data_IF_788741669657
#
_entry.id   IF_788741669657
#
_cell.length_a   1.000
_cell.length_b   1.000
_cell.length_c   1.000
_cell.angle_alpha   90.00
_cell.angle_beta   90.00
_cell.angle_gamma   90.00
#
_symmetry.space_group_name_H-M   'P 1'
#
loop_
_entity.id
_entity.type
_entity.pdbx_description
1 polymer ?
#
# COMPACT_ATOMS: atom_id res chain seq x y z
N UNK A 1 26.42 22.63 26.70
CA UNK A 1 26.58 24.17 26.59
C UNK A 1 26.57 24.76 27.43
N UNK A 2 25.96 24.48 28.74
CA UNK A 2 25.83 24.87 29.75
C UNK A 2 27.60 25.20 30.74
N UNK A 3 28.88 25.00 30.46
CA UNK A 3 30.20 24.97 30.80
C UNK A 3 29.88 23.89 32.02
N UNK A 4 30.74 24.24 32.86
CA UNK A 4 31.23 23.29 34.23
C UNK A 4 30.33 23.13 34.85
N UNK A 5 29.18 23.92 35.49
CA UNK A 5 28.39 24.37 36.16
C UNK A 5 26.72 23.29 36.28
N UNK A 6 26.80 23.43 34.77
CA UNK A 6 25.44 22.98 34.49
C UNK A 6 24.29 23.41 35.27
N UNK A 7 24.14 24.10 35.19
CA UNK A 7 23.23 25.31 36.07
C UNK A 7 22.26 26.01 35.47
N UNK A 8 21.32 25.26 34.24
CA UNK A 8 20.57 25.92 33.75
C UNK A 8 19.71 24.73 33.30
N UNK A 9 18.47 26.21 32.42
CA UNK A 9 17.07 25.04 31.88
C UNK A 9 17.04 24.87 30.39
N UNK A 10 16.73 24.51 29.60
CA UNK A 10 16.29 24.32 28.70
C UNK A 10 14.91 24.49 28.36
N UNK A 11 14.75 26.02 27.56
CA UNK A 11 13.40 26.47 27.26
C UNK A 11 13.45 26.49 25.76
N UNK A 12 12.40 25.55 25.21
CA UNK A 12 12.43 25.33 23.33
C UNK A 12 10.88 25.45 23.50
N UNK A 13 10.63 25.95 22.18
CA UNK A 13 9.49 25.70 21.40
C UNK A 13 8.95 24.23 21.46
N UNK A 14 7.96 23.96 20.81
CA UNK A 14 7.61 22.77 21.00
C UNK A 14 7.61 22.39 19.40
N UNK A 15 7.66 23.60 18.41
CA UNK A 15 8.12 23.25 16.90
C UNK A 15 9.37 22.84 16.46
N UNK A 16 10.12 22.98 17.66
CA UNK A 16 11.61 23.39 17.23
C UNK A 16 11.60 21.78 16.80
N UNK A 17 12.65 21.36 15.66
CA UNK A 17 12.92 19.86 15.42
C UNK A 17 13.56 19.01 16.59
N UNK A 18 14.55 20.06 17.28
CA UNK A 18 14.97 19.25 18.81
C UNK A 18 14.33 19.06 20.05
N UNK A 19 13.01 19.66 19.74
CA UNK A 19 11.91 19.48 20.85
C UNK A 19 11.49 17.58 21.34
N UNK A 20 11.82 17.15 20.16
CA UNK A 20 11.50 15.27 19.59
C UNK A 20 12.22 14.81 20.93
N UNK A 21 13.92 15.31 20.72
CA UNK A 21 15.02 14.94 20.77
C UNK A 21 15.60 14.99 22.31
N UNK A 22 15.15 16.41 22.95
CA UNK A 22 15.54 16.67 24.52
C UNK A 22 14.16 16.90 24.99
N UNK A 23 14.07 15.81 25.61
CA UNK A 23 12.38 15.46 26.69
C UNK A 23 12.38 15.88 27.68
N UNK A 24 13.93 16.73 28.48
CA UNK A 24 14.35 17.24 29.23
C UNK A 24 14.45 18.33 28.97
N UNK A 25 14.35 19.27 28.02
CA UNK A 25 13.76 20.47 27.85
C UNK A 25 12.59 21.00 28.32
N UNK A 26 12.16 22.57 28.81
CA UNK A 26 10.82 22.92 28.96
C UNK A 26 10.38 23.35 28.13
N UNK A 27 8.94 22.40 26.87
CA UNK A 27 8.45 22.80 25.92
C UNK A 27 7.34 23.94 26.07
N UNK A 28 7.35 24.88 24.98
CA UNK A 28 6.39 26.19 25.14
C UNK A 28 5.87 26.38 23.59
N UNK A 29 4.50 26.52 23.90
CA UNK A 29 3.97 27.26 21.89
C UNK A 29 4.65 28.71 22.41
N UNK A 30 5.41 29.07 21.24
CA UNK A 30 6.45 30.28 20.44
C UNK A 30 5.15 31.19 20.70
N UNK A 31 4.00 31.29 20.67
CA UNK A 31 2.63 32.17 20.37
C UNK A 31 2.10 32.32 21.47
N UNK A 32 2.03 31.43 22.75
CA UNK A 32 1.46 31.56 24.12
C UNK A 32 2.37 32.10 25.32
N UNK A 33 2.07 33.68 25.58
CA UNK A 33 3.45 34.82 26.35
C UNK A 33 3.05 33.99 27.55
N UNK A 34 1.78 33.36 28.04
CA UNK A 34 1.51 33.06 29.57
C UNK A 34 2.48 31.47 29.86
N UNK A 35 2.11 30.86 29.08
CA UNK A 35 2.95 29.31 28.25
C UNK A 35 4.89 29.99 28.65
N UNK A 36 5.38 30.72 27.99
CA UNK A 36 6.82 31.18 28.11
C UNK A 36 6.74 32.19 29.46
N UNK A 37 6.00 32.71 29.58
CA UNK A 37 6.27 33.00 30.95
C UNK A 37 6.36 31.97 32.33
N UNK A 38 5.17 31.46 32.66
CA UNK A 38 5.49 30.10 33.30
C UNK A 38 6.25 29.39 33.40
N UNK A 39 6.88 29.09 31.66
CA UNK A 39 8.04 28.53 32.09
C UNK A 39 9.56 28.73 32.08
N UNK A 40 9.54 30.48 32.11
CA UNK A 40 10.54 31.36 32.84
C UNK A 40 10.61 31.10 34.01
N UNK A 41 9.08 31.34 35.11
CA UNK A 41 9.01 31.10 35.94
C UNK A 41 9.99 29.55 36.89
N UNK A 42 9.47 28.71 36.28
CA UNK A 42 9.71 27.16 36.54
C UNK A 42 11.04 27.15 36.60
N UNK A 43 11.49 27.58 35.23
CA UNK A 43 13.21 27.61 35.36
C UNK A 43 14.06 28.21 36.33
N UNK A 44 13.81 29.06 37.00
CA UNK A 44 14.11 29.90 37.88
C UNK A 44 13.93 29.44 38.96
N UNK A 45 12.99 28.92 39.50
CA UNK A 45 12.28 28.26 40.66
C UNK A 45 12.89 26.80 41.04
N UNK A 46 13.37 26.23 39.98
CA UNK A 46 13.79 24.98 40.05
C UNK A 46 14.89 24.77 40.76
N UNK A 47 15.28 23.44 41.20
CA UNK A 47 16.33 23.74 42.02
C UNK A 47 17.32 22.91 41.68
N UNK A 48 18.42 23.51 42.08
CA UNK A 48 19.92 22.74 41.02
C UNK A 48 20.14 21.53 41.23
N UNK A 49 20.24 20.77 41.60
CA UNK A 49 20.14 19.02 41.52
C UNK A 49 19.26 19.06 39.99
N UNK A 50 18.07 19.42 40.14
CA UNK A 50 17.32 18.98 38.99
C UNK A 50 17.75 19.44 37.72
N UNK A 51 18.61 20.70 37.86
CA UNK A 51 18.57 21.46 36.79
C UNK A 51 20.12 20.95 36.29
N UNK A 52 21.02 20.30 36.77
CA UNK A 52 22.03 19.52 36.56
C UNK A 52 21.97 18.31 36.44
N UNK A 53 20.68 17.27 36.72
CA UNK A 53 20.00 15.98 36.12
C UNK A 53 19.57 16.24 34.46
N UNK A 54 19.06 17.13 34.10
CA UNK A 54 18.16 17.40 33.02
C UNK A 54 19.29 17.91 31.95
N UNK A 55 20.14 18.62 32.38
CA UNK A 55 21.45 18.77 31.43
C UNK A 55 22.43 17.58 31.07
N UNK A 56 22.17 17.16 32.22
CA UNK A 56 23.33 15.79 32.10
C UNK A 56 22.87 14.86 31.09
N UNK A 57 21.50 14.79 31.48
CA UNK A 57 20.67 14.10 30.69
C UNK A 57 20.86 13.89 29.02
N UNK A 58 20.35 15.39 28.86
CA UNK A 58 20.69 16.22 27.52
C UNK A 58 21.97 16.09 26.66
N UNK A 59 22.98 16.34 27.62
CA UNK A 59 24.32 16.07 27.34
C UNK A 59 24.61 15.15 27.06
N UNK A 60 24.49 14.08 27.34
CA UNK A 60 24.40 12.36 27.23
C UNK A 60 23.73 12.24 25.88
N UNK A 61 23.41 12.28 26.01
CA UNK A 61 21.82 12.23 24.84
C UNK A 61 23.18 12.68 23.46
N UNK A 62 22.63 13.97 23.30
CA UNK A 62 23.56 14.59 22.15
C UNK A 62 25.00 13.69 21.91
N UNK A 63 25.93 13.47 22.84
CA UNK A 63 26.88 12.67 22.94
C UNK A 63 26.62 11.28 22.25
N UNK A 64 26.15 10.04 22.81
CA UNK A 64 25.55 9.13 22.13
C UNK A 64 24.89 9.01 20.64
N UNK A 65 24.08 9.84 20.60
CA UNK A 65 23.82 10.40 19.31
C UNK A 65 24.18 11.63 18.37
N UNK A 66 24.95 11.53 18.03
CA UNK A 66 25.89 12.31 17.78
C UNK A 66 26.26 12.86 16.02
N UNK A 67 26.27 13.87 15.04
CA UNK A 67 26.29 14.26 13.64
C UNK A 67 27.12 12.63 12.75
N UNK A 68 27.88 12.06 13.83
CA UNK A 68 28.52 10.84 13.00
C UNK A 68 27.70 9.44 12.98
N UNK A 69 26.98 9.50 14.41
CA UNK A 69 25.59 7.95 14.29
C UNK A 69 24.73 8.70 13.69
N UNK A 70 24.24 9.83 13.54
CA UNK A 70 23.53 10.12 12.04
C UNK A 70 23.62 10.07 10.68
N UNK A 71 24.70 10.43 10.52
CA UNK A 71 25.96 9.85 9.28
C UNK A 71 25.43 8.33 9.07
N UNK A 72 26.48 7.58 9.52
CA UNK A 72 25.90 6.27 9.88
C UNK A 72 25.06 5.50 9.52
N UNK A 73 23.68 6.07 10.35
CA UNK A 73 22.38 5.73 10.61
C UNK A 73 21.69 6.15 8.83
N UNK A 74 21.89 7.45 8.61
CA UNK A 74 21.90 7.46 7.63
C UNK A 74 21.88 6.66 5.76
N UNK A 75 23.67 6.65 6.02
CA UNK A 75 24.01 5.91 5.24
C UNK A 75 23.57 4.54 4.75
N UNK A 76 23.54 3.88 6.03
CA UNK A 76 23.04 2.41 6.36
C UNK A 76 21.58 2.24 5.66
N UNK A 77 20.92 3.25 6.13
CA UNK A 77 19.78 3.08 5.27
C UNK A 77 19.44 3.32 3.71
N UNK A 78 20.32 4.40 3.41
CA UNK A 78 20.71 4.62 1.96
C UNK A 78 21.10 2.97 1.23
N UNK A 79 22.46 2.64 1.84
CA UNK A 79 22.74 1.42 1.35
C UNK A 79 21.75 0.10 1.60
N UNK A 80 20.61 0.17 2.51
CA UNK A 80 20.01 -1.07 2.22
C UNK A 80 18.70 -0.64 1.24
N UNK A 81 18.51 0.44 1.12
CA UNK A 81 17.69 1.05 0.29
C UNK A 81 17.96 0.78 -1.70
N UNK A 82 19.71 1.39 -1.31
CA UNK A 82 19.99 0.94 -2.69
C UNK A 82 20.56 -0.52 -2.82
N UNK A 83 20.76 -1.45 -2.06
CA UNK A 83 20.47 -3.16 -1.97
C UNK A 83 19.32 -3.36 -2.26
N UNK A 84 18.38 -3.06 -1.98
CA UNK A 84 16.70 -3.39 -2.16
C UNK A 84 16.07 -2.98 -3.22
N UNK A 85 16.60 -1.75 -3.82
CA UNK A 85 16.79 -1.74 -5.57
C UNK A 85 17.55 -1.90 -6.65
N UNK A 86 18.51 -2.61 -5.78
CA UNK A 86 19.72 -3.36 -7.17
C UNK A 86 18.84 -4.94 -6.91
N UNK A 87 18.23 -5.48 -5.91
CA UNK A 87 17.49 -6.76 -6.16
C UNK A 87 16.23 -6.60 -7.15
N UNK A 88 15.39 -5.52 -7.15
CA UNK A 88 14.76 -5.16 -7.99
C UNK A 88 14.60 -4.45 -9.16
N UNK A 89 15.76 -4.71 -9.78
CA UNK A 89 15.82 -3.92 -11.07
C UNK A 89 14.85 -3.94 -12.07
N UNK A 90 14.51 -2.42 -12.54
CA UNK A 90 13.05 -2.79 -13.40
C UNK A 90 13.46 -3.69 -14.34
N UNK A 91 12.85 -4.20 -14.74
CA UNK A 91 13.22 -5.19 -16.08
C UNK A 91 12.64 -4.90 -17.45
N UNK A 92 12.08 -4.18 -18.04
CA UNK A 92 11.43 -4.14 -19.40
C UNK A 92 11.33 -5.06 -20.08
N UNK A 93 9.82 -5.84 -20.11
CA UNK A 93 9.67 -7.04 -20.84
C UNK A 93 10.38 -7.22 -22.59
N UNK A 94 11.10 -7.72 -23.07
CA UNK A 94 11.90 -7.59 -24.34
C UNK A 94 10.86 -8.64 -25.03
N UNK A 95 10.86 -8.68 -26.81
CA UNK A 95 10.59 -8.91 -27.63
C UNK A 95 10.73 -10.71 -27.82
N UNK A 96 12.02 -11.00 -27.02
CA UNK A 96 12.41 -12.24 -27.01
C UNK A 96 11.96 -12.84 -25.69
N UNK A 97 11.36 -12.07 -24.75
CA UNK A 97 10.66 -12.68 -23.64
C UNK A 97 9.45 -12.99 -24.28
N UNK A 98 8.67 -11.97 -25.27
CA UNK A 98 7.53 -11.94 -25.20
C UNK A 98 7.50 -13.05 -26.30
N UNK A 99 8.22 -13.18 -27.25
CA UNK A 99 8.21 -15.00 -27.77
C UNK A 99 8.39 -15.90 -27.12
N UNK A 100 8.99 -15.72 -26.12
CA UNK A 100 9.00 -17.24 -24.76
C UNK A 100 7.62 -17.74 -24.18
N UNK A 101 7.22 -16.75 -24.17
CA UNK A 101 5.64 -16.46 -22.99
C UNK A 101 4.81 -17.12 -24.57
N UNK A 102 4.91 -16.91 -25.72
CA UNK A 102 4.22 -17.31 -26.69
C UNK A 102 4.04 -18.86 -26.65
N UNK A 103 5.23 -18.70 -27.21
CA UNK A 103 6.04 -20.67 -27.46
C UNK A 103 5.74 -20.90 -26.44
N UNK A 104 5.88 -20.75 -24.89
CA UNK A 104 5.58 -21.75 -23.58
C UNK A 104 3.77 -21.71 -23.72
N UNK A 105 3.20 -20.97 -23.86
CA UNK A 105 2.03 -20.76 -23.86
C UNK A 105 1.54 -22.06 -25.26
N UNK A 106 1.90 -21.35 -26.19
CA UNK A 106 1.27 -22.87 -26.77
C UNK A 106 1.99 -24.45 -27.07
N UNK A 107 2.93 -24.85 -26.10
CA UNK A 107 3.19 -25.55 -25.59
C UNK A 107 2.56 -26.57 -24.16
N UNK A 108 1.92 -25.39 -23.94
CA UNK A 108 1.41 -25.72 -22.37
C UNK A 108 -0.25 -26.43 -22.68
N UNK A 109 -1.05 -27.48 -21.59
CA UNK A 109 -2.15 -27.58 -22.24
C UNK A 109 -3.21 -26.81 -20.94
N UNK A 110 -2.41 -27.23 -19.81
CA UNK A 110 -3.16 -26.83 -18.65
C UNK A 110 -2.72 -25.44 -18.37
N UNK A 111 -3.44 -24.07 -18.66
CA UNK A 111 -3.10 -22.89 -18.15
C UNK A 111 -3.86 -22.06 -17.72
N UNK A 112 -3.15 -20.59 -16.76
CA UNK A 112 -3.40 -19.95 -15.60
C UNK A 112 -3.02 -18.55 -16.22
N UNK A 113 -3.96 -17.60 -16.65
CA UNK A 113 -3.62 -15.90 -16.78
C UNK A 113 -4.52 -15.80 -15.73
N UNK A 114 -3.78 -14.89 -14.75
CA UNK A 114 -4.61 -14.09 -13.93
C UNK A 114 -3.87 -12.61 -14.37
N UNK A 115 -5.40 -11.99 -13.60
CA UNK A 115 -4.80 -10.44 -14.03
C UNK A 115 -5.26 -9.40 -13.26
N UNK A 116 -4.89 -8.44 -12.60
CA UNK A 116 -5.09 -7.58 -12.14
C UNK A 116 -6.41 -6.62 -12.93
N UNK A 117 -6.85 -5.75 -12.35
CA UNK A 117 -8.00 -5.08 -13.34
C UNK A 117 -7.76 -3.53 -13.22
N UNK A 118 -7.29 -2.78 -12.60
CA UNK A 118 -7.23 -1.38 -12.21
C UNK A 118 -6.24 -0.94 -12.11
N UNK A 119 -5.66 0.15 -13.74
CA UNK A 119 -4.21 -0.16 -13.50
C UNK A 119 -3.49 -1.01 -14.47
N UNK A 120 -4.08 -2.40 -14.88
CA UNK A 120 -3.37 -3.18 -15.60
C UNK A 120 -4.04 -3.48 -16.83
N UNK A 121 -5.88 -3.87 -17.07
CA UNK A 121 -6.54 -3.75 -18.01
C UNK A 121 -7.17 -2.26 -18.47
N UNK A 122 -7.66 -1.85 -17.41
CA UNK A 122 -8.13 -0.53 -17.95
C UNK A 122 -7.29 0.91 -17.30
N UNK A 123 -6.93 1.57 -17.72
CA UNK A 123 -6.39 2.78 -17.20
C UNK A 123 -7.11 3.41 -16.14
N UNK A 124 -6.64 4.03 -15.01
CA UNK A 124 -7.13 4.74 -13.65
C UNK A 124 -7.83 5.93 -14.48
N UNK A 125 -8.95 6.36 -13.91
CA UNK A 125 -9.83 7.00 -14.20
C UNK A 125 -9.89 8.42 -12.96
N UNK A 126 -10.53 9.76 -13.05
CA UNK A 126 -10.75 10.51 -11.87
C UNK A 126 -11.86 9.89 -10.77
N UNK A 127 -12.84 9.04 -11.64
CA UNK A 127 -13.61 8.55 -10.60
C UNK A 127 -13.76 6.93 -10.54
N UNK A 128 -13.56 6.15 -9.98
CA UNK A 128 -13.80 4.61 -10.35
C UNK A 128 -14.56 4.03 -10.64
N UNK A 129 -15.81 4.65 -10.86
CA UNK A 129 -16.65 3.86 -11.74
C UNK A 129 -16.58 4.19 -13.16
N UNK A 130 -15.65 5.32 -13.42
CA UNK A 130 -15.75 5.47 -15.08
C UNK A 130 -14.56 4.50 -15.45
N UNK A 131 -14.00 3.50 -15.11
CA UNK A 131 -12.91 2.41 -14.90
C UNK A 131 -13.63 1.51 -15.58
N UNK A 132 -14.43 1.38 -16.53
CA UNK A 132 -15.41 0.76 -17.04
C UNK A 132 -14.53 -0.54 -18.51
N UNK A 133 -15.13 -1.35 -18.76
CA UNK A 133 -13.88 -2.41 -19.69
C UNK A 133 -15.23 -1.89 -21.03
N UNK A 134 -13.92 -1.70 -21.85
CA UNK A 134 -14.46 -1.37 -23.07
C UNK A 134 -14.87 -2.75 -24.02
N UNK A 135 -15.59 -3.15 -25.17
CA UNK A 135 -16.06 -3.92 -26.10
C UNK A 135 -14.32 -4.79 -26.37
N UNK A 136 -13.18 -3.80 -26.54
CA UNK A 136 -12.13 -5.21 -27.09
C UNK A 136 -11.89 -5.73 -26.06
N UNK A 137 -11.64 -5.24 -24.33
CA UNK A 137 -11.56 -6.24 -23.60
C UNK A 137 -12.30 -7.21 -23.05
N UNK A 138 -13.59 -6.99 -23.77
CA UNK A 138 -14.70 -7.96 -23.15
C UNK A 138 -14.37 -8.98 -24.19
N UNK A 139 -14.20 -8.44 -25.71
CA UNK A 139 -13.72 -10.07 -26.92
C UNK A 139 -12.51 -10.32 -26.63
N UNK A 140 -11.59 -10.13 -25.88
CA UNK A 140 -9.96 -10.44 -25.67
C UNK A 140 -10.52 -11.51 -24.69
N UNK A 141 -11.30 -11.02 -23.09
CA UNK A 141 -11.43 -11.97 -22.17
C UNK A 141 -12.19 -13.27 -22.63
N UNK A 142 -13.46 -13.00 -23.52
CA UNK A 142 -13.88 -14.07 -24.04
C UNK A 142 -13.29 -15.10 -24.83
N UNK A 143 -12.48 -14.20 -25.64
CA UNK A 143 -11.48 -15.23 -26.46
C UNK A 143 -10.12 -16.09 -25.79
N UNK A 144 -9.69 -15.30 -24.59
CA UNK A 144 -8.90 -16.15 -23.81
C UNK A 144 -9.45 -17.57 -23.44
N UNK A 145 -10.45 -17.11 -22.56
CA UNK A 145 -11.59 -17.95 -21.79
C UNK A 145 -11.79 -19.23 -22.63
N UNK A 146 -11.86 -19.52 -23.79
CA UNK A 146 -11.77 -20.41 -24.63
C UNK A 146 -10.66 -20.99 -24.73
N UNK A 147 -9.50 -20.69 -24.24
CA UNK A 147 -8.20 -21.20 -24.72
C UNK A 147 -7.52 -21.67 -23.43
N UNK A 148 -7.86 -20.77 -22.43
CA UNK A 148 -6.71 -21.06 -20.60
C UNK A 148 -8.15 -20.29 -19.99
N UNK A 149 -7.62 -21.06 -18.66
CA UNK A 149 -8.47 -20.52 -17.24
C UNK A 149 -8.10 -18.92 -17.18
N UNK A 150 -8.90 -18.32 -17.39
CA UNK A 150 -8.83 -16.53 -16.71
C UNK A 150 -9.21 -16.45 -15.84
N UNK A 151 -8.49 -15.78 -14.85
CA UNK A 151 -9.19 -15.08 -13.49
C UNK A 151 -8.87 -13.63 -13.57
N UNK A 152 -9.94 -12.88 -13.11
CA UNK A 152 -9.63 -11.36 -12.29
C UNK A 152 -9.82 -11.27 -11.36
N UNK A 153 -8.49 -10.39 -10.45
CA UNK A 153 -8.30 -10.19 -9.40
C UNK A 153 -8.38 -8.80 -9.19
N UNK A 154 -9.27 -8.43 -8.23
CA UNK A 154 -9.93 -6.71 -8.26
C UNK A 154 -9.79 -6.57 -6.46
N UNK A 155 -9.75 -5.28 -6.51
CA UNK A 155 -10.49 -4.44 -5.53
C UNK A 155 -11.89 -4.09 -5.38
N UNK A 156 -12.60 -4.57 -6.37
CA UNK A 156 -13.90 -4.20 -6.49
C UNK A 156 -14.78 -4.66 -6.25
N UNK A 157 -15.77 -4.24 -5.97
CA UNK A 157 -16.71 -5.34 -5.55
C UNK A 157 -17.28 -6.18 -6.42
N UNK A 158 -18.35 -7.09 -5.51
CA UNK A 158 -18.77 -8.42 -6.54
C UNK A 158 -20.15 -7.67 -7.49
N UNK A 159 -20.71 -7.03 -7.26
CA UNK A 159 -21.49 -5.79 -8.32
C UNK A 159 -21.19 -5.37 -9.77
N UNK A 160 -20.06 -4.99 -9.19
CA UNK A 160 -19.28 -4.42 -10.43
C UNK A 160 -18.78 -5.75 -11.37
N UNK A 161 -18.07 -6.82 -10.79
CA UNK A 161 -17.63 -7.72 -11.37
C UNK A 161 -18.71 -8.28 -12.35
N UNK A 162 -19.71 -8.74 -11.09
CA UNK A 162 -20.83 -9.60 -12.24
C UNK A 162 -21.56 -8.81 -13.06
N UNK A 163 -21.83 -7.40 -13.27
CA UNK A 163 -22.26 -6.25 -14.08
C UNK A 163 -21.37 -6.39 -15.67
N UNK A 164 -20.02 -6.41 -15.74
CA UNK A 164 -18.78 -6.38 -16.21
C UNK A 164 -18.33 -7.76 -16.83
N UNK A 165 -18.61 -8.42 -16.02
CA UNK A 165 -17.98 -9.82 -16.70
C UNK A 165 -18.57 -10.82 -16.38
N UNK A 166 -19.80 -10.66 -15.36
CA UNK A 166 -20.63 -11.99 -14.90
C UNK A 166 -20.89 -13.20 -16.54
N UNK A 167 -21.32 -12.29 -17.69
CA UNK A 167 -21.54 -13.15 -18.98
C UNK A 167 -20.33 -14.03 -19.05
N UNK A 168 -19.46 -13.86 -18.97
CA UNK A 168 -18.07 -14.62 -19.63
C UNK A 168 -17.38 -15.43 -18.89
N UNK A 169 -17.06 -16.59 -19.19
CA UNK A 169 -16.63 -17.72 -18.67
C UNK A 169 -15.20 -17.94 -18.25
N UNK A 170 -15.27 -16.96 -17.36
CA UNK A 170 -13.93 -16.68 -16.82
C UNK A 170 -13.99 -16.57 -15.06
N UNK A 171 -13.06 -16.97 -14.27
CA UNK A 171 -12.95 -16.71 -12.56
C UNK A 171 -12.51 -15.55 -12.48
N UNK A 172 -13.07 -15.31 -11.48
CA UNK A 172 -13.48 -13.66 -10.75
C UNK A 172 -13.16 -13.85 -9.22
N UNK A 173 -12.09 -12.85 -8.79
CA UNK A 173 -11.54 -12.46 -7.13
C UNK A 173 -11.94 -11.03 -7.04
N UNK A 174 -13.21 -10.59 -5.75
CA UNK A 174 -13.32 -9.57 -5.40
C UNK A 174 -13.05 -9.01 -4.35
N UNK A 175 -13.16 -7.75 -4.33
CA UNK A 175 -12.79 -6.81 -3.19
C UNK A 175 -11.28 -7.57 -2.25
N UNK A 176 -10.20 -7.10 -3.33
CA UNK A 176 -8.73 -7.98 -3.02
C UNK A 176 -8.69 -9.65 -2.53
N UNK A 177 -9.43 -10.52 -3.31
CA UNK A 177 -9.68 -11.64 -2.70
C UNK A 177 -10.67 -12.51 -1.30
N UNK A 178 -11.09 -11.40 -1.38
CA UNK A 178 -12.39 -11.72 0.33
C UNK A 178 -13.41 -13.12 -0.81
N UNK A 179 -13.92 -12.56 -2.01
CA UNK A 179 -14.82 -13.21 -2.44
C UNK A 179 -14.06 -13.72 -4.01
N UNK A 180 -14.57 -15.40 -4.37
CA UNK A 180 -13.90 -15.68 -5.02
C UNK A 180 -15.33 -16.63 -5.79
N UNK A 181 -15.33 -16.39 -7.26
CA UNK A 181 -16.15 -16.83 -8.25
C UNK A 181 -15.37 -17.64 -9.59
N UNK A 182 -15.82 -19.07 -8.41
CA UNK A 182 -14.97 -19.94 -10.15
C UNK A 182 -15.72 -19.67 -11.40
N UNK A 183 -15.03 -19.87 -12.78
CA UNK A 183 -16.12 -20.24 -14.22
C UNK A 183 -17.22 -20.84 -13.86
N UNK A 184 -18.06 -20.78 -14.25
CA UNK A 184 -19.31 -21.21 -14.11
C UNK A 184 -20.13 -21.26 -12.63
N UNK A 185 -19.18 -20.79 -11.88
CA UNK A 185 -19.68 -21.28 -9.92
C UNK A 185 -20.54 -19.72 -9.91
N UNK A 186 -20.82 -20.32 -8.54
CA UNK A 186 -21.03 -18.63 -7.52
C UNK A 186 -20.15 -18.17 -6.44
N UNK A 187 -20.06 -17.18 -6.28
CA UNK A 187 -19.58 -16.32 -5.38
C UNK A 187 -19.27 -17.54 -3.64
N UNK A 188 -18.19 -17.27 -3.34
CA UNK A 188 -17.69 -17.81 -2.00
C UNK A 188 -16.87 -17.00 -1.22
N UNK A 189 -17.46 -17.24 -0.10
CA UNK A 189 -16.85 -16.04 0.71
C UNK A 189 -15.05 -16.86 1.15
N UNK A 190 -14.07 -16.14 0.85
CA UNK A 190 -12.77 -16.73 1.84
C UNK A 190 -12.37 -16.74 2.96
N UNK A 191 -12.79 -15.34 3.50
CA UNK A 191 -12.43 -15.31 4.81
C UNK A 191 -13.32 -15.39 5.45
N UNK A 192 -13.16 -15.55 6.97
CA UNK A 192 -14.35 -15.58 7.69
C UNK A 192 -13.82 -14.66 8.70
N UNK A 193 -13.33 -13.77 8.55
CA UNK A 193 -12.34 -12.34 9.43
C UNK A 193 -13.74 -11.89 10.31
N UNK A 194 -13.05 -11.60 11.19
CA UNK A 194 -14.01 -10.58 12.30
C UNK A 194 -14.04 -8.90 11.94
N UNK A 195 -15.07 -8.40 11.25
CA UNK A 195 -15.02 -7.03 10.96
C UNK A 195 -15.71 -6.26 11.52
N UNK A 196 -16.06 -6.63 13.01
CA UNK A 196 -16.36 -5.76 14.50
C UNK A 196 -15.50 -4.39 14.43
N UNK A 197 -14.39 -4.71 14.36
CA UNK A 197 -13.85 -3.32 14.23
C UNK A 197 -13.80 -1.73 13.28
N UNK A 198 -14.62 -2.37 12.07
CA UNK A 198 -15.42 -1.34 11.04
C UNK A 198 -16.46 -0.23 11.75
N UNK A 199 -17.06 -0.42 12.58
CA UNK A 199 -17.91 0.40 13.28
C UNK A 199 -17.45 1.19 14.01
N UNK A 200 -16.00 1.09 14.97
CA UNK A 200 -15.11 2.13 15.05
C UNK A 200 -14.60 3.35 14.24
N UNK A 201 -13.67 2.12 13.73
CA UNK A 201 -13.02 2.92 12.74
C UNK A 201 -13.99 3.97 11.78
N UNK A 202 -15.19 3.51 11.41
CA UNK A 202 -15.86 4.41 10.58
C UNK A 202 -16.56 5.46 11.48
N UNK A 203 -16.26 5.26 12.89
CA UNK A 203 -16.76 6.71 13.18
C UNK A 203 -15.58 7.55 13.19
N UNK A 204 -14.18 7.11 13.47
CA UNK A 204 -13.26 7.92 13.55
C UNK A 204 -13.31 8.72 12.00
N UNK A 205 -12.93 7.87 10.87
CA UNK A 205 -13.23 8.17 9.70
C UNK A 205 -14.38 9.30 9.26
N UNK A 206 -15.79 8.71 9.61
CA UNK A 206 -16.55 9.73 9.49
C UNK A 206 -15.74 11.56 10.23
N UNK A 207 -15.40 11.53 11.23
CA UNK A 207 -14.91 12.57 11.79
C UNK A 207 -14.14 13.41 11.34
N UNK A 208 -12.95 12.61 10.39
CA UNK A 208 -11.90 13.47 9.44
C UNK A 208 -12.50 13.79 8.11
N UNK A 209 -13.40 12.99 7.28
CA UNK A 209 -14.01 13.07 6.60
C UNK A 209 -14.96 14.75 6.37
N UNK A 210 -15.27 14.72 7.49
CA UNK A 210 -16.21 15.92 7.73
C UNK A 210 -15.27 17.34 8.37
N UNK A 211 -13.63 17.15 7.82
CA UNK A 211 -12.71 18.01 8.24
C UNK A 211 -12.03 17.87 7.28
N UNK A 212 -11.93 17.08 6.46
CA UNK A 212 -10.98 17.18 4.81
C UNK A 212 -12.45 17.54 3.73
N UNK A 213 -13.16 18.35 3.28
CA UNK A 213 -13.53 18.26 2.09
C UNK A 213 -13.32 17.98 1.08
N UNK A 214 -13.82 17.34 0.16
CA UNK A 214 -13.38 16.51 -0.87
C UNK A 214 -12.93 14.77 -1.07
N UNK A 215 -13.01 14.88 0.93
CA UNK A 215 -12.49 12.80 0.86
C UNK A 215 -13.89 12.60 1.06
N UNK A 216 -13.70 11.14 0.53
CA UNK A 216 -14.99 10.36 0.95
C UNK A 216 -14.62 8.69 1.32
N UNK A 217 -15.40 8.47 1.76
CA UNK A 217 -15.52 6.64 2.98
C UNK A 217 -15.93 5.99 2.02
N UNK A 218 -15.27 4.57 1.14
CA UNK A 218 -15.86 3.59 0.40
C UNK A 218 -15.71 2.43 1.74
N UNK A 219 -16.80 2.13 2.11
CA UNK A 219 -17.24 0.81 2.95
C UNK A 219 -17.75 -0.25 1.92
N UNK A 220 -16.38 -1.75 2.17
CA UNK A 220 -16.96 -2.47 1.30
C UNK A 220 -16.56 -3.76 2.44
N UNK A 221 -17.03 -5.54 2.20
CA UNK A 221 -17.35 -6.44 3.45
C UNK A 221 -16.46 -6.23 4.24
N UNK A 222 -15.22 -6.45 3.75
CA UNK A 222 -13.96 -6.98 4.60
C UNK A 222 -13.05 -5.62 4.78
N UNK A 223 -13.28 -4.83 4.31
CA UNK A 223 -12.29 -3.28 4.34
C UNK A 223 -13.22 -2.36 4.11
N UNK A 224 -12.13 -0.69 4.70
CA UNK A 224 -13.27 0.41 4.60
C UNK A 224 -11.79 0.82 3.82
N UNK A 225 -11.98 1.76 2.55
CA UNK A 225 -10.99 2.91 2.04
C UNK A 225 -11.35 4.11 2.41
N UNK A 226 -10.62 5.04 2.77
CA UNK A 226 -10.50 6.58 2.45
C UNK A 226 -10.02 7.47 1.78
N UNK A 227 -10.57 8.24 0.45
CA UNK A 227 -10.26 8.48 -0.39
C UNK A 227 -9.95 10.10 -0.25
N UNK A 228 -8.94 10.70 -0.64
CA UNK A 228 -8.71 12.12 -0.56
C UNK A 228 -7.89 12.81 -1.59
N UNK A 229 -8.05 12.14 -2.74
CA UNK A 229 -7.69 12.62 -4.03
C UNK A 229 -8.13 13.95 -4.63
N UNK A 230 -9.34 14.34 -3.95
CA UNK A 230 -9.93 15.56 -4.16
C UNK A 230 -10.18 16.33 -3.40
N UNK A 231 -9.27 16.56 -2.55
CA UNK A 231 -8.63 17.30 -1.21
C UNK A 231 -7.79 18.04 -1.87
N UNK A 232 -8.00 19.06 -0.89
CA UNK A 232 -6.91 20.33 -0.79
C UNK A 232 -5.66 19.93 -0.15
N UNK A 233 -4.56 19.70 -1.43
CA UNK A 233 -3.06 18.91 -1.18
C UNK A 233 -2.53 19.55 0.82
N UNK A 234 -2.50 21.02 0.75
CA UNK A 234 -2.09 21.39 2.14
C UNK A 234 -3.38 20.63 2.84
N UNK A 235 -3.94 21.16 3.01
CA UNK A 235 -4.80 20.19 4.30
C UNK A 235 -5.12 18.85 4.36
N UNK A 236 -5.10 18.10 3.23
CA UNK A 236 -4.79 16.70 3.36
C UNK A 236 -3.50 16.22 4.15
N UNK A 237 -2.20 17.04 3.69
CA UNK A 237 -0.68 16.64 4.36
C UNK A 237 -1.08 16.34 5.68
N UNK A 238 -1.82 17.84 6.41
CA UNK A 238 -1.49 17.99 7.88
C UNK A 238 -2.52 16.84 8.55
N UNK A 239 -3.92 16.58 7.78
CA UNK A 239 -5.16 15.68 8.44
C UNK A 239 -4.82 14.52 8.38
N UNK A 240 -4.19 14.02 6.76
CA UNK A 240 -4.09 12.46 6.71
C UNK A 240 -3.18 12.05 7.99
N UNK A 241 -2.10 12.76 8.37
CA UNK A 241 -0.73 12.28 9.22
C UNK A 241 -1.34 12.30 10.45
N UNK A 242 -2.21 13.26 10.82
CA UNK A 242 -3.00 13.04 12.38
C UNK A 242 -3.50 12.17 12.52
N UNK A 243 -4.66 11.71 11.19
CA UNK A 243 -5.59 10.49 11.65
C UNK A 243 -4.40 9.42 11.48
N UNK A 244 -3.87 9.21 10.51
CA UNK A 244 -2.51 7.89 10.63
C UNK A 244 -2.14 7.54 11.88
N UNK A 245 -1.66 8.48 12.52
CA UNK A 245 -1.44 8.39 14.02
C UNK A 245 -2.11 8.09 15.14
N UNK A 246 -3.53 8.33 14.82
CA UNK A 246 -4.61 7.44 15.37
C UNK A 246 -5.15 6.67 15.10
N UNK A 247 -5.17 6.11 13.82
CA UNK A 247 -5.61 5.34 13.65
C UNK A 247 -4.49 3.64 13.85
N UNK A 248 -3.13 4.32 13.68
CA UNK A 248 -2.03 3.11 14.05
C UNK A 248 -2.00 2.50 15.66
N UNK A 249 -2.86 4.20 16.28
CA UNK A 249 -2.44 3.63 17.81
C UNK A 249 -3.63 2.68 18.23
N UNK A 250 -4.87 3.06 17.37
CA UNK A 250 -6.28 2.33 17.47
C UNK A 250 -6.24 0.98 16.97
N UNK A 251 -5.65 0.70 16.49
CA UNK A 251 -5.57 -0.34 15.01
C UNK A 251 -4.24 -1.44 15.90
N UNK A 252 -3.46 -1.17 16.46
CA UNK A 252 -1.98 -2.14 16.69
C UNK A 252 -2.71 -3.53 17.86
N UNK A 253 -3.69 -3.64 18.17
CA UNK A 253 -4.07 -4.68 18.77
C UNK A 253 -4.99 -5.59 17.83
N UNK A 254 -5.40 -4.75 16.82
CA UNK A 254 -6.54 -5.98 16.08
C UNK A 254 -5.90 -6.43 14.73
N UNK A 255 -6.16 -7.28 14.07
CA UNK A 255 -5.81 -8.40 13.49
C UNK A 255 -5.89 -7.50 11.68
N UNK A 256 -5.65 -6.39 11.45
CA UNK A 256 -5.79 -5.62 10.40
C UNK A 256 -4.81 -4.71 10.26
N UNK A 257 -4.21 -4.64 8.85
CA UNK A 257 -3.32 -3.64 8.19
C UNK A 257 -4.13 -2.18 7.55
N UNK A 258 -3.36 -1.35 8.04
CA UNK A 258 -3.32 0.48 7.13
C UNK A 258 -2.62 -0.23 5.70
N UNK A 259 -3.21 0.22 4.53
CA UNK A 259 -2.24 0.15 3.43
C UNK A 259 -2.73 1.68 2.62
N UNK A 260 -1.36 2.19 2.73
CA UNK A 260 -1.19 3.49 1.86
C UNK A 260 -1.08 3.37 0.55
N UNK A 261 -1.91 3.87 -0.39
CA UNK A 261 -2.10 3.89 -1.59
C UNK A 261 -1.92 5.41 -1.81
N UNK A 262 -2.42 5.79 -3.38
CA UNK A 262 -2.34 6.71 -4.21
C UNK A 262 -3.82 7.52 -3.95
N UNK A 263 -3.23 8.68 -2.99
CA UNK A 263 -4.08 9.64 -2.13
C UNK A 263 -5.36 8.51 -1.87
N UNK A 264 -5.51 7.53 -1.55
CA UNK A 264 -6.11 6.69 -0.93
C UNK A 264 -5.75 5.74 0.23
N UNK A 265 -6.15 5.15 1.35
CA UNK A 265 -5.45 4.07 2.64
C UNK A 265 -6.66 3.28 2.85
N UNK A 266 -6.53 2.49 2.87
CA UNK A 266 -7.25 1.39 3.03
C UNK A 266 -7.23 0.51 4.09
N UNK A 267 -8.33 0.37 5.12
CA UNK A 267 -7.78 -0.29 6.12
C UNK A 267 -8.76 -1.74 6.21
N UNK A 268 -8.16 -2.90 6.03
CA UNK A 268 -8.93 -4.33 6.10
C UNK A 268 -8.24 -5.14 6.55
N UNK A 269 -8.75 -6.24 6.99
CA UNK A 269 -8.21 -7.54 7.55
C UNK A 269 -6.66 -7.84 6.79
N UNK A 270 -5.89 -8.50 7.86
CA UNK A 270 -4.62 -9.21 7.16
C UNK A 270 -4.72 -10.45 6.25
N UNK A 271 -5.57 -11.10 6.24
CA UNK A 271 -5.90 -12.18 5.78
C UNK A 271 -6.36 -12.07 4.03
N UNK A 272 -7.34 -10.99 4.37
CA UNK A 272 -7.65 -10.58 2.88
C UNK A 272 -6.73 -9.78 1.97
N UNK A 273 -6.02 -10.60 1.14
CA UNK A 273 -5.34 -9.77 0.16
C UNK A 273 -4.85 -10.95 -1.06
N UNK A 274 -4.61 -9.78 -2.12
CA UNK A 274 -4.29 -10.95 -3.55
C UNK A 274 -3.52 -12.23 -3.71
N UNK A 275 -2.74 -12.16 -2.72
CA UNK A 275 -1.89 -13.59 -2.49
C UNK A 275 -2.49 -14.47 -2.25
N UNK A 276 -3.54 -14.51 -1.17
CA UNK A 276 -4.30 -15.46 -1.32
C UNK A 276 -5.78 -16.01 -1.93
N UNK A 277 -6.06 -15.11 -3.15
CA UNK A 277 -6.46 -15.37 -3.78
C UNK A 277 -5.72 -16.09 -5.02
N UNK A 278 -4.54 -15.66 -5.43
CA UNK A 278 -3.47 -16.07 -6.33
C UNK A 278 -3.33 -17.38 -5.67
N UNK A 279 -2.98 -17.86 -4.51
CA UNK A 279 -2.60 -19.13 -3.81
C UNK A 279 -3.61 -20.18 -4.07
N UNK A 280 -4.92 -19.65 -4.01
CA UNK A 280 -6.13 -20.34 -4.21
C UNK A 280 -6.32 -21.02 -5.45
N UNK A 281 -5.83 -20.04 -6.64
CA UNK A 281 -5.77 -20.78 -7.53
C UNK A 281 -4.99 -21.56 -8.21
N UNK A 282 -3.66 -21.17 -8.26
CA UNK A 282 -2.63 -21.87 -8.21
C UNK A 282 -2.42 -23.01 -7.91
N UNK A 283 -3.27 -23.58 -6.49
CA UNK A 283 -3.29 -24.98 -5.91
C UNK A 283 -4.39 -25.28 -6.40
N UNK A 284 -4.62 -25.19 -6.78
CA UNK A 284 -5.98 -25.87 -7.19
C UNK A 284 -6.22 -26.93 -8.23
N UNK A 285 -5.11 -27.01 -9.06
CA UNK A 285 -4.86 -27.66 -10.44
C UNK A 285 -2.95 -27.88 -10.74
N UNK A 286 -2.65 -28.91 -11.36
CA UNK A 286 -1.29 -28.77 -12.00
C UNK A 286 -1.16 -28.41 -13.48
N UNK A 287 -0.60 -26.68 -13.43
CA UNK A 287 -0.92 -25.99 -14.63
C UNK A 287 0.66 -25.93 -15.04
N UNK A 288 0.90 -25.97 -16.18
CA UNK A 288 1.96 -26.10 -17.37
C UNK A 288 2.67 -24.51 -17.43
N UNK A 289 1.55 -23.48 -17.54
CA UNK A 289 1.75 -22.13 -18.01
C UNK A 289 0.91 -21.17 -17.05
N UNK A 290 1.90 -20.62 -16.42
CA UNK A 290 1.25 -19.76 -15.15
C UNK A 290 1.65 -18.60 -15.56
N UNK A 291 0.86 -16.82 -15.64
CA UNK A 291 0.90 -15.77 -16.14
C UNK A 291 0.05 -14.63 -14.88
N UNK A 292 0.59 -14.02 -14.24
CA UNK A 292 -0.10 -13.23 -13.47
C UNK A 292 0.50 -11.68 -13.87
N UNK A 293 -0.72 -11.01 -14.27
CA UNK A 293 0.08 -9.58 -14.26
C UNK A 293 -0.66 -8.17 -13.78
N UNK A 294 -0.06 -7.43 -12.79
CA UNK A 294 -0.42 -6.25 -12.07
C UNK A 294 0.18 -4.98 -11.75
N UNK A 295 -0.16 -3.75 -11.40
CA UNK A 295 0.51 -2.61 -11.42
C UNK A 295 0.52 -1.92 -10.21
N UNK A 296 -0.27 -2.58 -9.28
CA UNK A 296 -0.38 -1.99 -7.58
C UNK A 296 0.98 -2.67 -7.11
N UNK A 297 0.73 -2.16 -5.16
CA UNK A 297 1.85 -2.57 -4.25
C UNK A 297 1.14 -3.96 -3.80
N UNK A 298 -0.51 -4.23 -4.03
CA UNK A 298 -1.39 -5.35 -4.26
C UNK A 298 -0.77 -6.46 -4.21
N UNK A 299 0.08 -6.02 -5.29
CA UNK A 299 0.07 -7.03 -6.13
C UNK A 299 1.63 -7.85 -6.01
N UNK A 300 2.52 -7.19 -5.67
CA UNK A 300 3.08 -7.34 -5.02
C UNK A 300 3.80 -8.35 -3.78
N UNK A 301 2.98 -8.75 -3.44
CA UNK A 301 2.32 -9.91 -2.37
C UNK A 301 1.82 -11.34 -3.23
N UNK A 302 1.33 -11.17 -4.41
CA UNK A 302 0.92 -12.28 -5.54
C UNK A 302 2.71 -12.56 -6.17
N UNK A 303 3.26 -11.40 -6.58
CA UNK A 303 4.78 -11.74 -7.23
C UNK A 303 5.77 -12.31 -6.77
N UNK A 304 5.25 -11.83 -5.33
CA UNK A 304 6.41 -12.89 -3.90
C UNK A 304 5.93 -14.46 -4.12
N UNK A 305 4.65 -15.13 -3.82
CA UNK A 305 4.18 -16.07 -4.37
C UNK A 305 4.86 -16.79 -5.28
N UNK A 306 4.90 -16.18 -6.54
CA UNK A 306 5.08 -16.74 -7.59
C UNK A 306 6.47 -16.92 -8.56
N UNK A 307 7.29 -16.27 -7.13
CA UNK A 307 8.79 -16.41 -7.79
C UNK A 307 9.23 -17.70 -7.65
N UNK A 308 9.70 -18.23 -6.83
CA UNK A 308 9.72 -19.70 -6.85
C UNK A 308 9.05 -20.75 -7.89
N UNK A 309 8.27 -20.44 -8.13
CA UNK A 309 7.11 -20.96 -9.28
C UNK A 309 7.90 -20.79 -10.96
N UNK A 310 7.35 -21.84 -11.34
CA UNK A 310 7.42 -21.41 -12.92
C UNK A 310 6.35 -20.65 -13.80
N UNK A 311 6.34 -19.38 -13.43
CA UNK A 311 5.38 -18.29 -13.24
C UNK A 311 5.81 -17.21 -14.16
N UNK A 312 4.84 -16.58 -15.27
CA UNK A 312 5.42 -15.31 -15.79
C UNK A 312 4.59 -14.24 -14.58
N UNK A 313 5.92 -13.39 -14.23
CA UNK A 313 5.06 -12.20 -13.28
C UNK A 313 5.40 -11.05 -13.80
N UNK A 314 4.74 -9.93 -14.25
CA UNK A 314 4.67 -8.71 -14.88
C UNK A 314 4.01 -7.62 -14.82
N UNK A 315 4.29 -6.69 -14.17
CA UNK A 315 4.56 -5.35 -13.67
C UNK A 315 4.08 -4.21 -14.33
N UNK A 316 3.10 -3.93 -14.48
CA UNK A 316 2.60 -2.89 -14.97
C UNK A 316 3.31 -1.82 -14.94
N UNK A 317 3.71 -0.61 -15.18
CA UNK A 317 4.83 0.47 -15.21
C UNK A 317 6.44 0.32 -14.76
N UNK A 318 6.87 1.34 -14.42
CA UNK A 318 8.38 1.42 -14.38
C UNK A 318 8.85 1.50 -13.29
N UNK A 319 7.95 0.99 -12.19
CA UNK A 319 8.06 0.91 -10.35
C UNK A 319 9.27 -0.44 -10.47
N UNK A 320 9.98 -0.28 -9.39
CA UNK A 320 10.44 -1.51 -8.60
C UNK A 320 9.92 -2.05 -8.16
N UNK A 321 9.56 -3.93 -8.65
CA UNK A 321 8.66 -4.83 -8.15
C UNK A 321 9.66 -6.44 -7.99
N UNK A 322 8.74 -7.12 -7.40
CA UNK A 322 8.96 -8.67 -7.13
C UNK A 322 8.84 -9.22 -8.10
N UNK A 323 8.24 -9.00 -9.20
CA UNK A 323 8.05 -9.13 -10.64
C UNK A 323 9.10 -9.70 -11.50
N UNK A 324 9.21 -10.37 -12.74
CA UNK A 324 10.16 -10.91 -13.21
C UNK A 324 10.50 -9.89 -13.96
N UNK A 325 9.33 -9.53 -14.65
CA UNK A 325 9.23 -8.55 -16.12
C UNK A 325 8.45 -7.41 -15.38
N UNK A 326 8.80 -5.98 -16.49
CA UNK A 326 7.95 -4.66 -16.27
C UNK A 326 7.42 -4.76 -17.78
N UNK A 327 5.91 -4.17 -18.05
CA UNK A 327 5.49 -3.80 -19.12
C UNK A 327 5.02 -2.31 -19.03
N UNK A 328 4.97 -1.89 -19.99
CA UNK A 328 4.60 0.10 -20.22
C UNK A 328 3.76 0.37 -19.46
N UNK A 329 2.52 -0.46 -20.25
CA UNK A 329 1.04 -0.21 -20.29
C UNK A 329 0.10 -0.88 -20.29
N UNK A 330 -0.96 -0.06 -19.80
CA UNK A 330 -2.24 -1.23 -20.07
C UNK A 330 -2.62 -1.96 -21.55
N UNK A 331 -2.43 -0.34 -22.49
CA UNK A 331 -2.08 -0.76 -23.74
C UNK A 331 -1.35 -1.92 -24.30
N UNK A 332 -0.11 -2.34 -23.80
CA UNK A 332 1.00 -2.87 -23.98
C UNK A 332 0.72 -4.83 -23.35
N UNK A 333 -0.44 -4.42 -22.10
CA UNK A 333 -0.70 -6.09 -21.83
C UNK A 333 -2.22 -6.61 -22.48
N UNK A 334 -2.53 -5.30 -23.14
CA UNK A 334 -3.98 -5.86 -24.41
C UNK A 334 -3.47 -6.25 -25.14
N UNK A 335 -2.24 -6.09 -26.16
CA UNK A 335 -1.33 -6.19 -26.86
C UNK A 335 -0.97 -7.49 -26.56
N UNK A 336 -0.13 -7.63 -25.71
CA UNK A 336 0.27 -9.47 -25.12
C UNK A 336 -0.57 -10.07 -24.83
N UNK A 337 -1.79 -9.40 -24.60
CA UNK A 337 -3.00 -10.81 -24.22
C UNK A 337 -3.90 -11.12 -25.94
N UNK A 338 -3.79 -10.36 -26.52
CA UNK A 338 -3.61 -10.54 -28.19
C UNK A 338 -3.37 -11.32 -29.15
N UNK A 339 -1.54 -11.08 -28.73
CA UNK A 339 -0.58 -12.35 -29.65
C UNK A 339 -0.83 -13.39 -28.94
N UNK A 340 -1.13 -13.43 -27.64
CA UNK A 340 -1.59 -14.57 -27.51
C UNK A 340 -2.85 -15.40 -27.98
N UNK A 341 -3.73 -15.11 -28.50
CA UNK A 341 -4.83 -15.24 -29.33
C UNK A 341 -4.74 -15.54 -30.24
N UNK A 342 -3.40 -14.65 -31.11
CA UNK A 342 -3.07 -15.26 -32.73
C UNK A 342 -2.69 -16.46 -33.31
N UNK A 343 -2.78 -17.16 -32.40
CA UNK A 343 -2.09 -18.79 -32.18
C UNK A 343 -3.09 -19.71 -32.23
#
# INVERSE_FOLDING_TARGET
>A
AKGKEKNGVLILSEVAGAAKELSEALLVNPNDIDEISDAIKIAIEMDTPLKIERIENMQKRIKDYNVIEWVKDFLTSLDKISEENKKNKIKIISNDDIKKILKDFQKSQNRLIMLDYDGTLVDFKSLPYMAVPDRDLINILEKLSKKTNVVILSGRKIDFLDRHFGNINISLSAEHGAFIKEQGGVWNVMSNSDVGWKKEILFILKSYSNRLPGSYIEEKTFSISFHYRNCDPEMAEIRVKEFMDELINYTSNLNIQILNGNKVFEIRNYEVNKATAVSYFVNKNIYDFIMFIGDDWTDEDAFKILKDKNAYTIKVGLNSSAAKRNILTTGKVRELLMELLND
#
